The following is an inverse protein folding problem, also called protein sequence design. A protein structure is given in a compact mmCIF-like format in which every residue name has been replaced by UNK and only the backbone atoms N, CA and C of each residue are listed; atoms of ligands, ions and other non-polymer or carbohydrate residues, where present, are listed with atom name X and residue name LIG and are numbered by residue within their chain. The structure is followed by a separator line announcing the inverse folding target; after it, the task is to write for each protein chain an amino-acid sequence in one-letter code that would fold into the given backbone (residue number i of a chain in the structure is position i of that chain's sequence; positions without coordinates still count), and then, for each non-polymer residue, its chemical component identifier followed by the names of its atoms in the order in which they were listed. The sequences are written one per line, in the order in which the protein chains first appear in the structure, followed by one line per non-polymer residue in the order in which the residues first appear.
data_IF_220011122223
#
_entry.id   IF_220011122223
#
_cell.length_a   1.000
_cell.length_b   1.000
_cell.length_c   1.000
_cell.angle_alpha   90.00
_cell.angle_beta   90.00
_cell.angle_gamma   90.00
#
_symmetry.space_group_name_H-M   'P 1'
#
loop_
_entity.id
_entity.type
_entity.pdbx_description
1 polymer ?
#
# COMPACT_ATOMS: atom_id res chain seq x y z
N UNK A 1 86.42 15.90 -32.98
CA UNK A 1 87.63 16.95 -32.75
C UNK A 1 86.25 18.00 -31.93
N UNK A 2 86.17 17.94 -30.82
CA UNK A 2 85.70 19.28 -29.97
C UNK A 2 84.09 19.96 -29.96
N UNK A 3 82.82 20.27 -29.33
CA UNK A 3 83.89 20.60 -27.55
C UNK A 3 82.17 21.01 -26.54
N UNK A 4 82.38 20.80 -25.56
CA UNK A 4 81.59 21.61 -24.78
C UNK A 4 79.67 21.84 -24.83
N UNK A 5 78.94 21.38 -23.77
CA UNK A 5 78.73 21.61 -22.42
C UNK A 5 78.04 23.27 -22.57
N UNK A 6 76.90 23.51 -21.70
CA UNK A 6 76.45 24.24 -20.88
C UNK A 6 75.14 23.52 -20.18
N UNK A 7 75.44 23.25 -18.94
CA UNK A 7 73.89 23.23 -17.90
C UNK A 7 73.00 23.64 -18.22
N UNK A 8 71.87 24.43 -17.61
CA UNK A 8 70.65 24.93 -16.72
C UNK A 8 69.92 24.57 -15.34
N UNK A 9 70.29 24.82 -14.25
CA UNK A 9 69.52 24.42 -13.23
C UNK A 9 67.93 24.82 -13.34
N UNK A 10 67.18 24.40 -13.23
CA UNK A 10 65.46 24.07 -12.73
C UNK A 10 65.42 24.28 -11.11
N UNK A 11 65.82 25.61 -10.77
CA UNK A 11 65.20 25.78 -9.19
C UNK A 11 63.87 25.94 -9.30
N UNK A 12 63.39 25.00 -8.43
CA UNK A 12 62.05 24.99 -8.23
C UNK A 12 61.64 25.82 -6.70
N UNK A 13 60.45 26.87 -7.76
CA UNK A 13 59.99 27.54 -6.49
C UNK A 13 59.01 27.69 -5.48
N UNK A 14 59.08 27.32 -4.84
CA UNK A 14 57.83 27.29 -3.95
C UNK A 14 56.84 28.50 -3.29
N UNK A 15 55.41 28.16 -3.39
CA UNK A 15 54.85 29.49 -3.50
C UNK A 15 54.83 30.18 -1.81
N UNK A 16 54.46 31.10 -1.92
CA UNK A 16 54.11 32.05 -0.97
C UNK A 16 53.22 31.70 0.12
N UNK A 17 53.29 31.61 1.40
CA UNK A 17 52.38 31.35 2.53
C UNK A 17 51.56 32.29 2.70
N UNK A 18 50.42 32.00 3.49
CA UNK A 18 49.12 33.09 3.56
C UNK A 18 49.42 34.15 4.66
N UNK A 19 49.38 35.25 4.50
CA UNK A 19 49.45 36.22 5.93
C UNK A 19 48.29 35.38 6.93
N UNK A 20 48.22 35.37 8.10
CA UNK A 20 47.24 35.20 8.95
C UNK A 20 46.67 36.60 9.42
N UNK A 21 45.49 36.85 8.52
CA UNK A 21 44.57 37.80 9.41
C UNK A 21 43.74 37.39 10.53
N UNK A 22 44.25 37.96 11.72
CA UNK A 22 43.68 38.25 12.63
C UNK A 22 42.05 38.77 13.19
N UNK A 23 41.41 37.64 12.84
CA UNK A 23 40.22 38.43 13.33
C UNK A 23 39.60 37.45 14.72
N UNK A 24 39.86 38.40 15.67
CA UNK A 24 38.96 38.34 16.97
C UNK A 24 37.89 37.60 17.23
N UNK A 25 37.99 36.37 18.13
CA UNK A 25 36.66 35.67 17.91
C UNK A 25 35.61 36.04 19.00
N UNK A 26 34.45 36.17 18.55
CA UNK A 26 33.30 36.49 19.43
C UNK A 26 33.43 35.64 20.93
N UNK A 27 33.16 36.35 21.99
CA UNK A 27 33.02 35.41 23.04
C UNK A 27 32.48 34.86 23.28
N UNK A 28 32.24 32.95 23.72
CA UNK A 28 31.94 32.28 24.30
C UNK A 28 30.37 32.54 24.88
N UNK A 29 29.44 32.35 24.60
CA UNK A 29 27.82 32.19 25.48
C UNK A 29 28.06 31.74 26.34
N UNK A 30 27.87 32.46 27.70
CA UNK A 30 28.26 31.93 29.53
C UNK A 30 27.37 30.28 29.65
N UNK A 31 27.23 29.27 30.06
CA UNK A 31 26.36 28.37 30.20
C UNK A 31 25.10 28.63 31.04
N UNK A 32 23.99 28.82 30.56
CA UNK A 32 23.28 29.20 30.89
C UNK A 32 22.52 28.61 32.40
N UNK A 33 22.10 28.82 33.62
CA UNK A 33 21.88 28.30 34.78
C UNK A 33 20.87 27.26 34.72
N UNK A 34 20.67 25.98 35.33
CA UNK A 34 19.26 25.51 35.01
C UNK A 34 18.62 25.98 35.79
N UNK A 35 17.27 26.11 35.06
CA UNK A 35 16.57 26.67 36.05
C UNK A 35 15.73 25.41 36.75
N UNK A 36 15.23 25.72 38.26
CA UNK A 36 14.97 24.44 39.31
C UNK A 36 13.64 23.86 38.88
N UNK A 37 13.50 22.63 38.75
CA UNK A 37 12.62 21.98 38.82
C UNK A 37 11.34 22.22 39.31
N UNK A 38 9.59 22.57 39.10
CA UNK A 38 8.94 22.77 39.61
C UNK A 38 8.15 21.67 40.15
N UNK A 39 8.51 21.62 41.44
CA UNK A 39 8.15 20.94 42.51
C UNK A 39 6.39 19.82 42.01
N UNK A 40 6.26 18.84 41.76
CA UNK A 40 4.55 18.62 41.73
C UNK A 40 4.01 18.91 42.54
N UNK A 41 2.98 19.47 42.69
CA UNK A 41 1.88 19.90 43.59
C UNK A 41 1.04 18.81 43.38
N UNK A 42 0.73 18.92 44.69
CA UNK A 42 -0.26 17.30 45.61
C UNK A 42 -1.51 17.39 44.97
N UNK A 43 -2.23 16.77 44.73
CA UNK A 43 -3.45 16.63 44.21
C UNK A 43 -4.02 16.75 45.77
N UNK A 44 -5.11 17.98 45.81
CA UNK A 44 -6.11 17.85 46.74
C UNK A 44 -7.50 17.45 46.56
N UNK A 45 -7.49 16.38 47.30
CA UNK A 45 -9.52 15.78 47.64
C UNK A 45 -10.46 16.90 47.47
N UNK A 46 -11.04 16.44 46.21
CA UNK A 46 -12.28 17.03 46.25
C UNK A 46 -13.52 15.70 46.22
N UNK A 47 -14.60 15.76 47.54
CA UNK A 47 -15.61 14.99 47.49
C UNK A 47 -16.70 14.84 46.89
N UNK A 48 -17.07 14.28 46.32
CA UNK A 48 -18.91 14.30 46.09
C UNK A 48 -19.71 14.96 45.42
N UNK A 49 -20.02 14.28 44.22
CA UNK A 49 -21.75 15.00 44.02
C UNK A 49 -22.20 13.64 42.86
N UNK A 50 -23.20 12.92 43.68
CA UNK A 50 -24.12 11.75 43.01
C UNK A 50 -24.47 12.45 42.58
N UNK A 51 -24.98 13.01 41.28
CA UNK A 51 -25.81 13.26 39.80
C UNK A 51 -26.32 12.26 39.37
N UNK A 52 -27.71 12.15 39.46
CA UNK A 52 -28.81 11.07 38.81
C UNK A 52 -28.24 11.15 37.01
N UNK A 53 -28.49 10.17 36.53
CA UNK A 53 -28.29 10.23 34.90
C UNK A 53 -30.50 10.05 34.64
N UNK A 54 -30.49 11.46 34.26
CA UNK A 54 -31.85 11.28 33.60
C UNK A 54 -31.51 10.62 32.35
N UNK A 55 -32.77 9.27 32.19
CA UNK A 55 -32.83 8.83 30.80
C UNK A 55 -33.32 9.95 29.95
N UNK A 56 -32.54 9.97 28.72
CA UNK A 56 -32.84 10.89 27.47
C UNK A 56 -33.29 9.60 26.54
N UNK A 57 -35.19 9.87 26.44
CA UNK A 57 -35.32 8.97 25.05
C UNK A 57 -34.73 9.73 23.66
N UNK A 58 -34.10 8.09 23.01
CA UNK A 58 -34.09 8.64 21.36
C UNK A 58 -35.04 8.35 20.95
N UNK A 59 -35.99 9.10 20.42
CA UNK A 59 -37.00 8.29 19.62
C UNK A 59 -36.47 7.94 18.00
N UNK A 60 -36.35 6.61 18.02
CA UNK A 60 -36.33 6.05 16.87
C UNK A 60 -37.04 5.92 15.57
N UNK A 61 -36.91 7.22 15.18
CA UNK A 61 -37.96 7.77 13.95
C UNK A 61 -37.57 5.95 13.03
N UNK A 62 -38.36 5.60 13.01
CA UNK A 62 -39.05 4.12 12.07
C UNK A 62 -38.95 4.70 10.46
N UNK A 63 -38.27 5.07 9.28
CA UNK A 63 -38.51 4.81 8.35
C UNK A 63 -39.05 3.22 7.39
N UNK A 64 -39.88 3.37 6.48
CA UNK A 64 -40.71 2.57 6.12
C UNK A 64 -40.03 1.45 5.01
N UNK A 65 -40.67 0.16 5.78
CA UNK A 65 -40.27 -1.19 4.89
C UNK A 65 -40.52 -1.02 3.38
N UNK A 66 -39.94 -1.07 2.96
CA UNK A 66 -39.91 -1.02 1.61
C UNK A 66 -40.39 -2.54 0.64
N UNK A 67 -41.26 -3.06 0.23
CA UNK A 67 -41.87 -3.86 0.05
C UNK A 67 -41.15 -4.42 -1.63
N UNK A 68 -40.95 -5.73 -1.32
CA UNK A 68 -40.14 -6.83 -2.66
C UNK A 68 -41.41 -6.60 -3.65
N UNK A 69 -41.55 -6.25 -4.80
CA UNK A 69 -42.13 -6.42 -5.76
C UNK A 69 -41.84 -7.18 -6.87
N UNK A 70 -42.62 -8.78 -6.92
CA UNK A 70 -42.71 -9.63 -8.15
C UNK A 70 -41.16 -9.80 -8.95
N UNK A 71 -41.50 -11.24 -8.11
CA UNK A 71 -40.79 -12.65 -9.36
C UNK A 71 -41.97 -13.34 -9.55
N UNK A 72 -42.31 -13.31 -11.17
CA UNK A 72 -43.19 -14.21 -11.49
C UNK A 72 -43.37 -15.33 -11.54
N UNK A 73 -44.42 -16.08 -10.48
CA UNK A 73 -44.79 -17.96 -10.43
C UNK A 73 -44.44 -18.88 -11.35
N UNK A 74 -44.08 -19.80 -10.94
CA UNK A 74 -44.43 -21.18 -12.44
C UNK A 74 -45.13 -21.20 -12.66
N UNK A 75 -46.05 -21.61 -13.81
CA UNK A 75 -47.51 -21.51 -14.48
C UNK A 75 -47.83 -23.23 -14.49
N UNK A 76 -49.03 -23.49 -13.52
CA UNK A 76 -49.12 -24.29 -13.37
C UNK A 76 -50.19 -24.56 -14.55
N UNK A 77 -50.43 -26.15 -14.66
CA UNK A 77 -51.06 -26.92 -15.31
C UNK A 77 -52.16 -26.49 -16.74
N UNK A 78 -51.87 -27.10 -18.00
CA UNK A 78 -53.44 -27.23 -18.99
C UNK A 78 -52.97 -28.56 -19.18
N UNK A 79 -54.20 -29.57 -18.88
CA UNK A 79 -54.69 -30.41 -19.47
C UNK A 79 -54.60 -30.39 -20.50
N UNK A 80 -54.69 -31.89 -21.01
CA UNK A 80 -55.96 -32.54 -21.94
C UNK A 80 -55.24 -33.38 -23.00
N UNK A 81 -56.20 -34.58 -23.26
CA UNK A 81 -56.09 -35.00 -24.62
C UNK A 81 -55.09 -36.71 -25.00
N UNK A 82 -55.64 -37.64 -24.50
CA UNK A 82 -55.34 -38.82 -24.71
C UNK A 82 -56.01 -40.32 -24.46
N UNK A 83 -57.02 -39.91 -24.90
CA UNK A 83 -58.24 -41.41 -25.90
C UNK A 83 -58.08 -43.07 -25.28
N UNK A 84 -59.32 -42.98 -24.29
CA UNK A 84 -59.42 -44.64 -24.36
C UNK A 84 -59.66 -45.24 -25.40
N UNK A 85 -59.13 -46.57 -24.83
CA UNK A 85 -59.46 -47.95 -25.63
C UNK A 85 -58.23 -49.13 -26.15
N UNK A 86 -58.50 -50.39 -26.32
CA UNK A 86 -59.02 -50.63 -25.26
C UNK A 86 -58.48 -51.91 -24.88
N UNK A 87 -58.54 -52.88 -23.75
CA UNK A 87 -58.37 -54.01 -23.60
C UNK A 87 -58.06 -55.51 -24.29
N UNK A 88 -56.86 -55.61 -24.21
CA UNK A 88 -56.35 -56.77 -25.38
C UNK A 88 -55.81 -57.77 -24.32
N UNK A 89 -56.26 -59.00 -23.23
CA UNK A 89 -55.64 -59.65 -23.13
C UNK A 89 -54.72 -60.22 -23.56
N UNK A 90 -53.59 -59.80 -23.16
CA UNK A 90 -52.01 -60.64 -24.24
C UNK A 90 -51.92 -61.63 -23.19
N UNK A 91 -51.41 -63.00 -23.01
CA UNK A 91 -50.82 -63.62 -21.75
C UNK A 91 -49.59 -63.28 -21.90
N UNK A 92 -49.15 -63.47 -20.33
CA UNK A 92 -47.49 -63.05 -20.08
C UNK A 92 -46.99 -64.38 -20.63
N UNK A 93 -45.98 -63.87 -21.76
CA UNK A 93 -44.92 -64.18 -22.10
C UNK A 93 -44.11 -63.85 -20.64
N UNK A 94 -43.85 -65.06 -20.26
CA UNK A 94 -42.53 -65.23 -18.77
C UNK A 94 -41.19 -64.52 -19.96
N UNK A 95 -41.04 -63.42 -19.56
CA UNK A 95 -39.70 -62.70 -19.74
C UNK A 95 -38.48 -63.19 -19.10
N UNK A 96 -37.40 -63.43 -19.51
CA UNK A 96 -36.30 -64.19 -18.87
C UNK A 96 -35.87 -63.09 -17.67
N UNK A 97 -35.60 -63.78 -16.61
CA UNK A 97 -35.16 -63.63 -15.47
C UNK A 97 -33.69 -62.91 -15.93
N UNK A 98 -34.08 -61.64 -15.61
CA UNK A 98 -32.34 -60.67 -15.78
C UNK A 98 -31.19 -61.65 -14.67
N UNK A 99 -30.55 -61.78 -15.41
CA UNK A 99 -29.43 -62.78 -14.88
C UNK A 99 -28.06 -61.98 -14.09
N UNK A 100 -28.55 -62.18 -12.71
CA UNK A 100 -27.36 -62.03 -11.97
C UNK A 100 -26.28 -60.95 -12.61
N UNK A 101 -26.80 -59.89 -12.81
CA UNK A 101 -25.19 -58.79 -13.48
C UNK A 101 -24.18 -58.69 -11.95
N UNK A 102 -23.19 -59.15 -12.14
CA UNK A 102 -22.39 -59.31 -10.99
C UNK A 102 -22.08 -58.00 -11.20
N UNK A 103 -22.50 -57.06 -9.82
CA UNK A 103 -21.78 -55.67 -9.69
C UNK A 103 -20.50 -56.07 -9.79
N UNK A 104 -19.59 -55.06 -10.53
CA UNK A 104 -18.33 -55.30 -10.25
C UNK A 104 -17.77 -55.28 -9.31
N UNK A 105 -16.49 -56.03 -8.53
CA UNK A 105 -16.06 -55.67 -7.04
C UNK A 105 -15.76 -54.55 -6.60
N UNK A 106 -15.06 -53.38 -7.50
CA UNK A 106 -15.17 -52.18 -6.90
C UNK A 106 -16.17 -51.45 -6.21
N UNK A 107 -17.74 -51.39 -6.33
CA UNK A 107 -18.45 -50.98 -5.87
C UNK A 107 -18.70 -51.89 -4.60
N UNK A 108 -17.99 -53.09 -4.06
CA UNK A 108 -18.01 -53.33 -3.10
C UNK A 108 -17.38 -52.56 -1.64
N UNK A 109 -15.97 -51.67 -2.49
CA UNK A 109 -15.33 -50.61 -1.99
C UNK A 109 -15.63 -49.69 -2.38
N UNK A 110 -16.55 -48.94 -2.80
CA UNK A 110 -16.79 -47.43 -2.94
C UNK A 110 -17.17 -46.83 -1.61
N UNK A 111 -17.71 -47.45 -0.54
CA UNK A 111 -17.85 -46.98 0.40
C UNK A 111 -16.58 -46.55 1.45
N UNK A 112 -15.39 -47.21 1.42
CA UNK A 112 -14.10 -47.68 2.14
C UNK A 112 -13.26 -46.05 1.58
N UNK A 113 -13.89 -44.83 0.40
CA UNK A 113 -13.18 -43.83 -0.16
C UNK A 113 -13.61 -43.13 1.00
N UNK A 114 -15.06 -42.87 1.80
CA UNK A 114 -15.41 -41.98 2.12
C UNK A 114 -14.80 -41.75 3.75
N UNK A 115 -13.70 -42.71 4.46
CA UNK A 115 -12.69 -43.14 5.51
C UNK A 115 -11.47 -42.56 5.13
N UNK A 116 -11.33 -43.46 3.96
CA UNK A 116 -9.50 -42.89 3.07
C UNK A 116 -9.95 -41.62 2.98
N UNK A 117 -10.96 -41.04 2.98
CA UNK A 117 -10.86 -39.47 2.36
C UNK A 117 -10.31 -38.56 3.82
N UNK A 118 -11.49 -39.16 4.60
CA UNK A 118 -11.27 -38.50 6.07
C UNK A 118 -10.11 -38.83 6.91
N UNK A 119 -9.59 -39.89 6.64
CA UNK A 119 -8.02 -39.74 7.20
C UNK A 119 -7.18 -39.50 6.25
N UNK A 120 -6.98 -38.64 4.66
CA UNK A 120 -6.30 -37.89 4.32
C UNK A 120 -6.86 -36.42 5.03
N UNK A 121 -7.74 -36.04 4.97
CA UNK A 121 -8.17 -34.83 5.48
C UNK A 121 -7.76 -34.26 7.03
N UNK A 122 -8.01 -35.43 7.82
CA UNK A 122 -7.38 -35.21 9.13
C UNK A 122 -5.60 -35.57 9.12
N UNK A 123 -4.74 -36.20 8.86
CA UNK A 123 -3.40 -36.14 8.46
C UNK A 123 -2.85 -34.62 7.72
N UNK A 124 -3.85 -34.23 7.09
CA UNK A 124 -3.72 -32.38 6.11
C UNK A 124 -4.30 -31.97 7.25
N UNK A 125 -4.73 -31.94 8.05
CA UNK A 125 -5.13 -31.07 9.46
C UNK A 125 -3.94 -30.61 10.07
N UNK A 126 -4.07 -31.73 10.81
CA UNK A 126 -2.83 -32.18 11.75
C UNK A 126 -1.25 -31.62 11.27
N UNK A 127 -1.30 -31.71 10.09
CA UNK A 127 -0.34 -31.13 9.58
C UNK A 127 -0.37 -29.62 9.15
N UNK A 128 -1.24 -29.16 8.56
CA UNK A 128 -1.54 -27.47 8.32
C UNK A 128 -1.31 -27.01 10.13
N UNK A 129 -2.31 -27.68 10.77
CA UNK A 129 -2.39 -27.04 12.62
C UNK A 129 -0.85 -26.95 13.27
N UNK A 130 -0.05 -28.21 13.16
CA UNK A 130 1.27 -27.96 13.60
C UNK A 130 2.73 -27.47 12.85
N UNK A 131 2.00 -26.55 11.77
CA UNK A 131 3.20 -25.73 11.07
C UNK A 131 2.62 -24.18 11.36
N UNK A 132 1.50 -24.16 12.51
CA UNK A 132 1.17 -22.74 12.85
C UNK A 132 2.21 -22.63 13.50
N UNK A 133 2.72 -20.56 13.49
CA UNK A 133 3.64 -20.71 14.58
C UNK A 133 2.93 -19.61 15.73
N UNK A 134 3.26 -20.28 17.07
CA UNK A 134 2.66 -19.55 18.17
C UNK A 134 3.30 -18.29 18.16
N UNK A 135 2.42 -17.72 18.94
CA UNK A 135 2.08 -15.86 19.24
C UNK A 135 3.41 -15.47 20.35
N UNK A 136 4.05 -16.40 20.76
CA UNK A 136 5.29 -16.33 21.95
C UNK A 136 6.73 -16.26 20.94
N UNK A 137 6.41 -17.23 19.22
CA UNK A 137 7.65 -16.74 18.49
C UNK A 137 7.37 -15.09 18.01
N UNK A 138 6.61 -14.63 17.61
CA UNK A 138 6.24 -13.54 17.34
C UNK A 138 6.74 -12.46 17.95
N UNK A 139 6.39 -12.59 19.17
CA UNK A 139 6.53 -11.51 20.23
C UNK A 139 7.87 -11.66 20.43
N UNK A 140 8.61 -12.73 20.73
CA UNK A 140 10.41 -13.76 20.78
C UNK A 140 11.01 -12.69 19.64
N UNK A 141 10.64 -12.38 18.58
CA UNK A 141 10.90 -12.02 17.21
C UNK A 141 10.86 -10.69 17.12
N UNK A 142 9.54 -10.07 17.81
CA UNK A 142 9.56 -8.56 18.00
C UNK A 142 10.85 -8.33 18.49
N UNK A 143 10.94 -8.92 19.72
CA UNK A 143 12.27 -7.96 20.59
C UNK A 143 14.15 -8.04 20.21
N UNK A 144 13.89 -9.46 19.32
CA UNK A 144 14.99 -9.84 18.58
C UNK A 144 14.93 -8.03 17.66
N UNK A 145 14.03 -7.64 16.28
CA UNK A 145 13.89 -6.97 15.74
C UNK A 145 13.72 -5.39 16.35
N UNK A 146 13.13 -5.38 17.69
CA UNK A 146 13.18 -3.93 18.17
C UNK A 146 14.81 -3.98 18.64
N UNK A 147 15.86 -4.29 18.82
CA UNK A 147 17.32 -4.16 19.31
C UNK A 147 17.90 -4.20 18.01
N UNK A 148 17.50 -4.07 16.95
CA UNK A 148 18.60 -4.43 16.05
C UNK A 148 18.27 -3.46 14.25
N UNK A 149 16.89 -3.12 14.39
CA UNK A 149 15.89 -2.34 13.58
C UNK A 149 16.39 -0.62 13.60
N UNK A 150 16.69 -0.16 12.77
CA UNK A 150 17.26 1.35 12.84
C UNK A 150 15.71 2.17 11.75
N UNK A 151 15.45 3.50 12.16
CA UNK A 151 14.58 3.92 11.31
C UNK A 151 14.37 3.95 9.74
N UNK A 152 15.43 3.93 9.31
CA UNK A 152 15.57 3.91 7.38
C UNK A 152 15.71 2.30 7.21
N UNK A 153 15.18 1.39 8.30
CA UNK A 153 15.46 -0.11 7.96
C UNK A 153 14.12 -0.68 6.86
N UNK A 154 13.97 -1.44 6.23
CA UNK A 154 12.44 -1.67 5.96
C UNK A 154 12.24 -2.79 6.71
N UNK A 155 11.03 -3.30 7.59
CA UNK A 155 10.43 -4.45 7.76
C UNK A 155 9.87 -5.36 7.09
N UNK A 156 9.95 -6.62 6.65
CA UNK A 156 9.17 -7.23 6.16
C UNK A 156 8.36 -8.30 6.63
N UNK A 157 7.04 -9.02 5.89
CA UNK A 157 6.91 -10.41 6.81
C UNK A 157 6.87 -11.54 5.73
N UNK A 158 7.48 -12.81 6.03
CA UNK A 158 7.54 -13.94 5.16
C UNK A 158 6.85 -15.46 5.28
N UNK A 159 6.03 -15.91 5.14
CA UNK A 159 5.00 -15.26 3.66
C UNK A 159 4.23 -13.96 3.61
N UNK A 160 3.88 -14.01 2.96
CA UNK A 160 3.29 -12.09 2.62
C UNK A 160 2.00 -12.39 3.22
N UNK A 161 1.35 -13.28 3.27
CA UNK A 161 -0.34 -13.36 4.05
C UNK A 161 0.07 -13.08 5.47
N UNK A 162 1.05 -13.29 6.32
CA UNK A 162 1.37 -13.03 7.12
C UNK A 162 1.35 -11.70 7.56
N UNK A 163 1.71 -10.82 6.54
CA UNK A 163 1.96 -9.32 7.13
C UNK A 163 0.76 -9.01 8.51
N UNK A 164 -0.59 -8.94 8.12
CA UNK A 164 -1.38 -8.76 8.94
C UNK A 164 -0.85 -9.18 10.55
N UNK A 165 -0.39 -10.21 10.58
CA UNK A 165 0.25 -10.92 12.06
C UNK A 165 0.91 -10.31 13.01
N UNK A 166 2.12 -10.12 11.79
CA UNK A 166 3.67 -9.44 12.06
C UNK A 166 2.89 -7.65 12.56
N UNK A 167 2.08 -7.17 11.84
CA UNK A 167 1.77 -5.84 12.27
C UNK A 167 1.33 -5.52 13.37
N UNK A 168 0.25 -6.82 13.58
CA UNK A 168 -0.88 -6.18 15.14
C UNK A 168 0.35 -6.71 16.10
N UNK A 169 1.04 -7.35 16.30
CA UNK A 169 1.83 -7.92 17.44
C UNK A 169 3.13 -6.76 17.41
N UNK A 170 3.84 -6.41 16.05
CA UNK A 170 5.46 -5.27 16.14
C UNK A 170 4.74 -4.04 16.55
N UNK A 171 3.23 -4.03 15.67
CA UNK A 171 2.94 -2.38 16.35
C UNK A 171 3.34 -1.29 15.41
N UNK A 172 2.60 -0.27 15.25
CA UNK A 172 3.44 0.91 14.60
C UNK A 172 4.93 1.57 14.86
N UNK A 173 5.34 1.32 16.21
CA UNK A 173 6.68 1.37 16.15
C UNK A 173 7.27 0.76 15.76
N UNK A 174 7.22 -0.30 14.74
CA UNK A 174 8.37 -1.33 14.04
C UNK A 174 7.52 -1.37 12.76
N UNK A 175 6.61 -1.35 12.84
CA UNK A 175 5.46 -2.04 11.30
C UNK A 175 4.94 -0.32 10.44
N UNK A 176 5.96 0.60 10.82
CA UNK A 176 5.30 2.06 10.72
C UNK A 176 4.39 2.13 9.37
N UNK A 177 3.87 3.12 9.16
CA UNK A 177 3.17 3.48 7.86
C UNK A 177 3.76 3.33 6.30
N UNK A 178 5.30 3.95 6.69
CA UNK A 178 6.26 4.11 5.74
C UNK A 178 6.86 3.07 5.14
N UNK A 179 7.03 1.69 6.05
CA UNK A 179 7.65 0.92 5.88
C UNK A 179 6.96 -0.44 5.19
N UNK A 180 5.36 -0.74 5.86
CA UNK A 180 4.19 -1.51 5.66
C UNK A 180 3.24 -0.89 4.27
N UNK A 181 3.14 0.35 3.64
CA UNK A 181 3.06 0.49 2.68
C UNK A 181 3.82 1.42 2.20
N UNK A 182 5.00 1.23 1.98
CA UNK A 182 5.51 1.80 0.66
C UNK A 182 5.48 1.59 -0.93
N UNK A 183 5.85 2.42 -1.47
CA UNK A 183 5.83 2.39 -2.82
C UNK A 183 6.68 0.80 -3.70
N UNK A 184 7.86 1.08 -3.27
CA UNK A 184 8.96 0.19 -3.28
C UNK A 184 10.37 -0.02 -2.20
N UNK A 185 10.65 -0.96 -2.66
CA UNK A 185 12.15 -1.26 -1.74
C UNK A 185 13.97 -0.59 -1.51
N UNK A 186 13.59 0.10 -3.01
CA UNK A 186 15.07 0.70 -3.40
C UNK A 186 15.29 1.59 -2.58
N UNK A 187 14.75 2.44 -1.78
CA UNK A 187 14.90 3.78 -0.78
C UNK A 187 15.67 3.58 0.28
N UNK A 188 15.18 2.06 0.41
CA UNK A 188 15.96 1.49 2.18
C UNK A 188 17.34 0.56 1.65
N UNK A 189 17.77 0.90 2.98
CA UNK A 189 19.72 0.40 2.59
C UNK A 189 19.64 -1.09 2.89
N UNK A 190 18.97 -1.27 4.10
CA UNK A 190 18.79 -2.68 4.59
C UNK A 190 17.46 -3.30 4.55
N UNK A 191 17.00 -4.26 4.77
CA UNK A 191 15.74 -4.88 5.77
C UNK A 191 15.90 -5.88 6.43
N UNK A 192 15.21 -6.06 7.04
CA UNK A 192 15.00 -6.76 8.19
C UNK A 192 13.44 -7.91 7.79
N UNK A 193 14.00 -8.86 7.41
CA UNK A 193 12.70 -10.10 6.87
C UNK A 193 12.12 -11.28 8.39
N UNK A 194 10.76 -11.31 8.72
CA UNK A 194 10.54 -11.88 9.62
C UNK A 194 9.77 -13.01 8.93
N UNK A 195 10.59 -14.47 8.70
CA UNK A 195 10.15 -15.40 7.73
C UNK A 195 9.87 -16.45 8.55
N UNK A 196 8.49 -17.35 8.06
CA UNK A 196 8.02 -18.63 8.84
C UNK A 196 8.49 -19.53 7.34
N UNK A 197 8.59 -20.78 8.18
CA UNK A 197 7.93 -22.01 6.97
C UNK A 197 9.11 -21.97 6.23
N UNK A 198 10.35 -21.43 6.05
CA UNK A 198 11.34 -21.16 5.04
C UNK A 198 11.07 -20.22 3.71
N UNK A 199 9.91 -19.51 4.03
CA UNK A 199 9.44 -18.80 2.81
C UNK A 199 10.68 -17.43 2.78
N UNK A 200 10.63 -16.50 1.89
CA UNK A 200 11.14 -15.40 1.40
C UNK A 200 10.52 -14.56 0.45
N UNK A 201 11.08 -13.16 0.78
CA UNK A 201 10.02 -11.90 0.00
C UNK A 201 10.59 -12.13 -1.09
N UNK A 202 10.06 -11.85 -2.66
CA UNK A 202 10.62 -12.01 -3.86
C UNK A 202 10.90 -10.98 -4.26
N UNK A 203 10.99 -9.69 -3.56
CA UNK A 203 11.09 -8.32 -3.22
C UNK A 203 12.98 -8.10 -2.61
N UNK A 204 13.31 -8.94 -2.30
CA UNK A 204 14.56 -9.01 -1.49
C UNK A 204 15.28 -10.08 -2.54
N UNK A 205 15.24 -10.58 -3.59
CA UNK A 205 16.17 -10.97 -4.70
C UNK A 205 17.06 -10.62 -4.57
N UNK A 206 18.25 -11.11 -4.70
CA UNK A 206 19.38 -10.27 -5.03
C UNK A 206 20.00 -9.33 -3.79
N UNK A 207 19.03 -9.36 -3.10
CA UNK A 207 20.02 -8.23 -1.84
C UNK A 207 20.60 -9.59 -0.84
N UNK A 208 21.57 -9.53 -0.34
CA UNK A 208 22.68 -9.35 0.29
C UNK A 208 21.84 -10.39 2.00
N UNK A 209 22.08 -11.06 2.27
CA UNK A 209 22.17 -11.82 3.52
C UNK A 209 23.05 -11.23 4.24
N UNK A 210 22.78 -10.78 5.64
CA UNK A 210 24.10 -10.33 6.34
C UNK A 210 23.93 -10.86 7.85
N UNK A 211 22.70 -11.33 8.40
CA UNK A 211 22.77 -11.96 9.22
C UNK A 211 21.37 -12.70 9.30
N UNK A 212 21.53 -13.72 9.93
CA UNK A 212 20.29 -14.63 10.53
C UNK A 212 20.30 -15.25 11.88
N UNK A 213 18.72 -14.93 12.52
CA UNK A 213 18.76 -15.66 13.82
C UNK A 213 17.08 -16.29 13.88
N UNK A 214 17.76 -17.28 14.56
CA UNK A 214 16.22 -18.20 14.37
C UNK A 214 15.75 -17.97 15.95
N UNK A 215 14.03 -17.89 15.80
CA UNK A 215 13.17 -17.47 16.63
C UNK A 215 12.36 -18.47 17.13
N UNK A 216 12.26 -19.53 17.80
CA UNK A 216 10.92 -20.38 17.38
C UNK A 216 11.05 -20.87 16.28
N UNK A 217 9.57 -20.98 15.31
CA UNK A 217 9.27 -21.20 14.03
C UNK A 217 9.66 -20.14 13.51
N UNK A 218 10.22 -18.95 13.35
CA UNK A 218 10.68 -17.73 12.91
C UNK A 218 12.07 -18.02 12.36
N UNK A 219 12.41 -17.25 11.63
CA UNK A 219 13.63 -16.90 11.17
C UNK A 219 13.89 -15.26 11.02
N UNK A 220 14.61 -14.37 11.35
CA UNK A 220 14.45 -12.83 11.70
C UNK A 220 15.77 -12.99 10.54
N UNK A 221 16.01 -12.46 9.28
CA UNK A 221 17.26 -12.24 8.45
C UNK A 221 17.12 -10.90 8.29
N UNK A 222 18.84 -10.18 8.32
CA UNK A 222 19.07 -9.35 7.57
C UNK A 222 19.58 -8.83 6.81
N UNK A 223 19.10 -8.29 5.23
CA UNK A 223 19.61 -8.36 4.23
C UNK A 223 20.19 -6.38 3.97
N UNK A 224 21.02 -6.23 2.67
CA UNK A 224 21.89 -5.64 2.57
C UNK A 224 21.17 -5.23 1.17
N UNK A 225 20.72 -3.32 1.11
CA UNK A 225 20.36 -3.20 -0.32
C UNK A 225 21.60 -3.18 -1.28
N UNK A 226 21.84 -3.59 -2.45
CA UNK A 226 23.12 -3.78 -3.42
C UNK A 226 23.26 -2.19 -3.86
N UNK A 227 21.93 -1.28 -3.83
CA UNK A 227 21.89 -0.07 -4.45
C UNK A 227 20.66 0.76 -4.03
N UNK A 228 20.94 1.46 -3.07
CA UNK A 228 19.91 2.20 -1.96
C UNK A 228 20.33 3.39 -2.58
N UNK A 229 18.50 3.80 -3.17
CA UNK A 229 18.19 5.20 -3.55
C UNK A 229 18.01 6.25 -3.03
N UNK A 230 18.67 7.16 -2.96
CA UNK A 230 18.62 8.56 -2.07
C UNK A 230 17.72 9.54 -2.88
N UNK A 231 16.49 9.38 -1.91
CA UNK A 231 15.51 10.96 -2.74
C UNK A 231 15.79 12.36 -2.34
N UNK A 232 15.77 13.18 -3.10
CA UNK A 232 15.46 14.25 -2.88
C UNK A 232 14.37 14.76 -2.51
N UNK A 233 13.36 14.78 -2.73
CA UNK A 233 12.17 14.88 -2.56
C UNK A 233 11.05 13.38 -2.59
N UNK A 234 10.14 13.52 -1.77
CA UNK A 234 9.18 12.57 -1.79
C UNK A 234 7.93 13.20 -2.17
N UNK A 235 6.80 13.70 -3.16
CA UNK A 235 5.89 14.03 -3.46
C UNK A 235 4.68 14.28 -2.56
N UNK A 236 4.65 12.96 -2.01
CA UNK A 236 3.59 12.61 -0.83
C UNK A 236 3.73 13.44 0.70
N UNK A 237 5.33 13.73 0.86
CA UNK A 237 4.76 14.77 1.86
C UNK A 237 5.11 16.58 1.91
N UNK A 238 4.06 16.63 0.34
CA UNK A 238 4.45 17.56 -0.22
C UNK A 238 2.48 18.33 0.15
N UNK A 239 2.06 17.66 0.85
CA UNK A 239 0.63 17.61 0.96
C UNK A 239 0.38 18.45 2.07
N UNK A 240 0.85 20.28 1.71
CA UNK A 240 0.31 21.42 2.19
C UNK A 240 -0.32 22.63 1.72
N UNK A 241 -0.68 23.46 2.00
CA UNK A 241 -1.08 24.96 0.91
C UNK A 241 0.17 25.65 0.90
N UNK A 242 1.16 25.16 1.64
CA UNK A 242 2.94 25.98 1.26
C UNK A 242 3.58 25.31 0.04
N UNK A 243 3.57 23.79 -0.21
CA UNK A 243 4.03 23.00 -0.60
C UNK A 243 3.16 22.89 -2.12
N UNK A 244 1.73 22.59 -2.36
CA UNK A 244 1.08 21.68 -3.03
C UNK A 244 -0.10 22.63 -3.22
N UNK A 245 -0.52 22.85 -4.35
CA UNK A 245 -1.76 23.38 -4.72
C UNK A 245 -2.44 22.58 -5.96
N UNK A 246 -3.60 22.14 -5.62
CA UNK A 246 -4.80 21.52 -6.07
C UNK A 246 -6.01 21.80 -7.11
N UNK A 247 -6.44 21.90 -8.69
CA UNK A 247 -7.10 22.50 -9.19
C UNK A 247 -7.69 21.57 -10.10
N UNK A 248 -9.19 22.16 -10.04
CA UNK A 248 -10.13 21.24 -11.16
C UNK A 248 -9.90 22.05 -12.10
N UNK A 249 -9.71 21.29 -13.46
CA UNK A 249 -9.42 22.65 -15.09
C UNK A 249 -10.37 21.64 -15.76
N UNK A 250 -11.89 22.84 -16.13
CA UNK A 250 -12.82 22.40 -17.40
C UNK A 250 -12.48 23.33 -18.12
N UNK A 251 -11.78 22.82 -19.26
CA UNK A 251 -11.31 23.63 -20.94
C UNK A 251 -10.39 24.33 -20.27
N UNK A 252 -11.33 25.72 -20.39
CA UNK A 252 -10.10 26.68 -20.06
C UNK A 252 -10.01 27.69 -18.61
N UNK A 253 -11.70 26.76 -17.76
CA UNK A 253 -11.23 27.24 -16.48
C UNK A 253 -10.94 26.81 -15.29
N UNK A 254 -10.29 27.63 -14.28
CA UNK A 254 -9.35 26.67 -13.59
C UNK A 254 -9.79 27.06 -12.04
N UNK A 255 -10.30 26.18 -11.45
CA UNK A 255 -11.06 25.97 -9.85
C UNK A 255 -10.20 25.50 -8.86
N UNK A 256 -9.51 26.59 -7.76
CA UNK A 256 -8.84 26.18 -6.98
C UNK A 256 -9.79 25.23 -6.11
N UNK A 257 -9.04 24.09 -5.35
CA UNK A 257 -9.22 23.09 -4.33
C UNK A 257 -9.02 23.38 -3.00
N UNK A 258 -9.98 23.47 -1.87
CA UNK A 258 -9.75 24.00 -0.90
C UNK A 258 -8.97 23.50 0.29
N UNK A 259 -7.64 23.59 0.67
CA UNK A 259 -6.98 23.04 1.47
C UNK A 259 -8.16 22.68 3.52
N UNK A 260 -8.10 21.60 3.78
CA UNK A 260 -8.99 21.50 4.66
C UNK A 260 -7.74 20.74 5.86
N UNK A 261 -7.83 20.70 6.68
CA UNK A 261 -7.69 19.77 8.25
C UNK A 261 -8.57 19.08 9.12
N UNK A 262 -8.25 18.08 9.45
CA UNK A 262 -9.91 17.28 10.09
C UNK A 262 -9.16 15.66 10.60
N UNK A 263 -9.69 14.81 11.45
CA UNK A 263 -9.62 13.75 11.44
C UNK A 263 -9.43 12.60 10.45
N UNK A 264 -8.68 11.66 10.34
CA UNK A 264 -8.91 10.60 9.40
C UNK A 264 -9.95 9.84 9.60
N UNK A 265 -10.41 9.35 8.34
CA UNK A 265 -11.32 8.29 8.60
C UNK A 265 -10.69 7.13 8.04
N UNK A 266 -10.74 5.73 8.19
CA UNK A 266 -10.50 4.68 7.69
C UNK A 266 -11.95 3.94 7.33
N UNK A 267 -12.01 2.88 6.86
CA UNK A 267 -13.49 2.21 6.74
C UNK A 267 -12.65 0.32 6.68
N UNK A 268 -13.64 -0.38 6.65
CA UNK A 268 -13.22 -1.76 6.93
C UNK A 268 -12.84 -1.96 5.32
N UNK A 269 -12.63 -3.33 4.96
CA UNK A 269 -12.64 -4.24 3.42
C UNK A 269 -13.71 -3.61 2.77
N UNK A 270 -13.30 -2.91 1.38
CA UNK A 270 -14.19 -2.09 0.38
C UNK A 270 -14.89 -1.13 0.79
N UNK A 271 -14.13 -0.19 1.42
CA UNK A 271 -14.83 1.08 1.94
C UNK A 271 -14.15 2.28 1.02
N UNK A 272 -13.02 1.26 0.08
CA UNK A 272 -12.29 2.61 -0.77
C UNK A 272 -11.34 3.18 0.22
N UNK A 273 -10.67 4.32 -0.48
CA UNK A 273 -8.99 4.61 0.24
C UNK A 273 -9.31 5.56 1.66
N UNK A 274 -8.14 5.55 2.29
CA UNK A 274 -8.11 6.21 3.59
C UNK A 274 -7.89 7.35 3.29
N UNK A 275 -9.62 8.25 3.78
CA UNK A 275 -9.43 9.69 4.03
C UNK A 275 -8.64 10.41 4.89
N UNK A 276 -7.59 11.02 4.36
CA UNK A 276 -6.92 11.48 5.62
C UNK A 276 -7.37 12.84 5.83
N UNK A 277 -6.80 13.31 7.26
CA UNK A 277 -7.11 14.59 7.87
C UNK A 277 -6.91 15.55 7.37
N UNK A 278 -5.77 15.55 6.69
CA UNK A 278 -5.16 16.81 6.00
C UNK A 278 -5.30 16.41 4.29
N UNK A 279 -5.93 17.53 3.38
CA UNK A 279 -6.28 17.24 1.80
C UNK A 279 -7.09 18.60 1.64
N UNK A 280 -6.46 18.45 0.15
CA UNK A 280 -7.46 19.55 -0.67
C UNK A 280 -8.70 19.27 -1.47
N UNK A 281 -9.80 19.71 -0.80
CA UNK A 281 -11.50 19.36 -1.01
C UNK A 281 -11.58 20.01 -2.14
N UNK A 282 -11.85 19.09 -3.64
CA UNK A 282 -12.58 19.81 -4.61
C UNK A 282 -13.74 19.79 -4.56
N UNK A 283 -15.03 20.68 -5.39
CA UNK A 283 -15.88 20.52 -5.82
C UNK A 283 -16.53 19.20 -6.63
N UNK A 284 -17.95 18.64 -6.12
CA UNK A 284 -18.15 17.20 -5.96
C UNK A 284 -17.91 16.52 -5.19
N UNK A 285 -17.06 16.79 -3.77
CA UNK A 285 -16.99 15.66 -3.30
C UNK A 285 -15.85 15.00 -3.44
N UNK A 286 -14.54 15.42 -4.25
CA UNK A 286 -13.47 14.34 -4.50
C UNK A 286 -12.53 15.30 -3.91
N UNK A 287 -11.55 14.21 -3.48
CA UNK A 287 -10.39 15.14 -2.63
C UNK A 287 -8.63 15.06 -3.12
N UNK A 288 -7.72 15.53 -2.80
CA UNK A 288 -6.54 15.58 -2.98
C UNK A 288 -5.93 14.95 -1.72
N UNK A 289 -4.82 14.18 -1.30
CA UNK A 289 -4.45 13.65 -0.14
C UNK A 289 -3.53 12.42 0.13
N UNK A 290 -2.12 12.29 1.02
CA UNK A 290 -1.29 11.57 1.15
C UNK A 290 -2.63 10.21 1.78
N UNK A 291 -3.00 9.07 1.20
CA UNK A 291 -3.68 7.96 1.36
C UNK A 291 -3.05 6.52 1.67
N UNK A 292 -3.67 5.73 1.63
CA UNK A 292 -3.23 4.65 1.85
C UNK A 292 -4.36 3.78 0.95
N UNK A 293 -4.14 2.81 0.09
CA UNK A 293 -4.93 1.81 -0.91
C UNK A 293 -4.51 1.19 -0.93
N UNK A 294 -5.86 -0.24 -0.73
CA UNK A 294 -5.05 -1.27 -1.35
C UNK A 294 -5.15 -1.69 -2.86
N UNK A 295 -3.81 -2.28 -3.33
CA UNK A 295 -3.71 -2.34 -4.47
C UNK A 295 -4.03 -3.57 -5.18
N UNK A 296 -4.05 -4.04 -6.18
CA UNK A 296 -4.61 -5.17 -6.92
C UNK A 296 -4.23 -6.69 -6.32
N UNK A 297 -2.93 -6.70 -5.68
CA UNK A 297 -2.84 -7.50 -4.79
C UNK A 297 -2.79 -7.45 -3.59
N UNK A 298 -3.54 -6.67 -3.28
CA UNK A 298 -4.04 -6.27 -1.58
C UNK A 298 -2.88 -5.95 -1.11
N UNK A 299 -1.76 -5.47 -1.29
CA UNK A 299 -0.63 -5.31 -0.88
C UNK A 299 -1.52 -3.08 -0.23
N UNK A 300 -0.69 -2.85 0.87
CA UNK A 300 -1.02 -1.37 1.12
C UNK A 300 -0.51 -0.39 0.31
N UNK A 301 -0.52 0.32 -0.26
CA UNK A 301 0.54 1.31 -0.99
C UNK A 301 -0.17 2.81 -0.39
N UNK A 302 0.57 3.47 0.14
CA UNK A 302 0.77 4.64 0.49
C UNK A 302 1.42 6.22 -0.71
N UNK A 303 0.26 6.87 -1.06
CA UNK A 303 0.58 7.32 -2.00
C UNK A 303 -0.27 8.94 -1.92
N UNK A 304 -0.80 9.78 -3.02
CA UNK A 304 -1.17 10.71 -3.49
C UNK A 304 -2.55 10.29 -4.05
N UNK A 305 -3.27 10.20 -3.00
CA UNK A 305 -5.24 9.65 -3.49
C UNK A 305 -5.21 11.21 -4.46
N UNK A 306 -6.39 10.96 -5.50
CA UNK A 306 -6.35 12.06 -6.76
C UNK A 306 -6.89 11.54 -7.90
N UNK A 307 -7.92 11.01 -7.33
CA UNK A 307 -8.83 10.45 -8.71
C UNK A 307 -9.31 11.53 -9.79
N UNK A 308 -9.73 10.96 -11.19
CA UNK A 308 -9.96 11.77 -12.00
C UNK A 308 -11.37 12.58 -12.08
N UNK A 309 -11.55 13.81 -12.78
CA UNK A 309 -12.69 13.89 -12.29
C UNK A 309 -14.06 13.28 -13.51
N UNK A 310 -13.52 12.97 -14.71
CA UNK A 310 -14.01 12.31 -15.85
C UNK A 310 -13.72 12.76 -17.29
N UNK A 311 -14.40 12.49 -18.24
CA UNK A 311 -14.15 13.23 -19.70
C UNK A 311 -13.89 14.54 -19.61
N UNK A 312 -12.87 15.00 -20.31
CA UNK A 312 -12.60 16.41 -20.44
C UNK A 312 -12.47 17.81 -19.56
N UNK A 313 -12.52 16.88 -17.99
CA UNK A 313 -12.16 17.52 -16.97
C UNK A 313 -11.04 17.23 -16.55
N UNK A 314 -9.48 17.98 -16.18
CA UNK A 314 -8.13 17.89 -15.68
C UNK A 314 -8.05 17.97 -14.13
N UNK A 315 -7.62 16.87 -13.56
CA UNK A 315 -7.55 17.14 -12.60
C UNK A 315 -5.94 17.34 -11.90
N UNK A 316 -5.59 19.22 -11.19
CA UNK A 316 -4.21 19.55 -11.69
C UNK A 316 -3.75 19.33 -10.45
N UNK A 317 -2.27 18.57 -10.07
CA UNK A 317 -1.87 18.64 -8.71
C UNK A 317 -0.59 19.96 -9.41
N UNK A 318 -0.33 21.23 -8.26
CA UNK A 318 1.03 21.93 -8.54
C UNK A 318 1.71 21.56 -7.68
N UNK A 319 3.16 21.21 -7.32
CA UNK A 319 4.13 20.66 -6.34
C UNK A 319 4.96 21.95 -6.50
N UNK A 320 5.41 22.78 -5.30
CA UNK A 320 6.12 23.45 -5.22
C UNK A 320 7.56 23.86 -4.85
N UNK A 321 8.62 24.11 -5.78
CA UNK A 321 9.99 24.39 -5.39
C UNK A 321 10.36 22.81 -5.05
N UNK A 322 10.17 21.72 -5.91
CA UNK A 322 10.84 20.55 -5.90
C UNK A 322 11.84 20.53 -6.25
N UNK A 323 13.47 19.74 -5.87
CA UNK A 323 14.61 19.63 -6.04
C UNK A 323 14.40 18.45 -6.95
N UNK A 324 15.34 18.43 -8.39
CA UNK A 324 15.57 17.62 -9.59
C UNK A 324 16.63 17.08 -9.23
N UNK A 325 16.48 15.89 -9.42
CA UNK A 325 17.92 15.13 -9.99
C UNK A 325 17.68 14.36 -11.02
N UNK A 326 18.37 13.29 -11.12
CA UNK A 326 18.05 12.66 -12.36
C UNK A 326 17.00 12.31 -13.19
N UNK A 327 16.31 11.70 -12.57
CA UNK A 327 15.05 11.24 -12.51
C UNK A 327 13.70 11.48 -11.57
N UNK A 328 12.39 11.64 -12.61
CA UNK A 328 11.15 11.18 -11.54
C UNK A 328 10.84 10.04 -11.65
N UNK A 329 10.83 9.15 -10.58
CA UNK A 329 10.58 8.07 -10.57
C UNK A 329 8.97 7.72 -9.52
N UNK A 330 8.13 7.36 -10.06
CA UNK A 330 7.05 7.11 -9.32
C UNK A 330 6.22 5.61 -9.78
N UNK A 331 5.19 5.57 -9.12
CA UNK A 331 4.30 4.20 -9.39
C UNK A 331 2.47 5.50 -9.55
N UNK A 332 2.03 3.94 -9.87
CA UNK A 332 0.51 4.34 -10.18
C UNK A 332 -0.42 3.48 -10.18
N UNK A 333 -1.30 3.44 -9.37
CA UNK A 333 -2.69 2.20 -9.47
C UNK A 333 -3.98 2.67 -9.04
N UNK A 334 -4.45 2.27 -8.95
CA UNK A 334 -6.19 2.19 -8.66
C UNK A 334 -6.32 1.34 -7.41
N UNK A 335 -7.14 1.35 -6.70
CA UNK A 335 -8.08 0.83 -5.67
C UNK A 335 -8.35 -0.78 -6.01
N UNK A 336 -8.23 -1.66 -5.23
CA UNK A 336 -8.52 -3.35 -5.55
C UNK A 336 -9.78 -3.28 -5.97
N UNK A 337 -10.74 -2.80 -5.78
CA UNK A 337 -12.07 -3.04 -6.23
C UNK A 337 -12.87 -2.08 -7.61
N UNK A 338 -12.03 -1.32 -7.71
CA UNK A 338 -12.09 -0.10 -8.88
C UNK A 338 -10.89 -0.98 -9.81
N UNK A 339 -10.28 -1.76 -9.68
CA UNK A 339 -9.43 -2.22 -10.69
C UNK A 339 -9.76 -3.84 -11.43
N UNK A 340 -10.21 -4.74 -10.21
CA UNK A 340 -10.30 -6.27 -10.52
C UNK A 340 -11.39 -6.41 -11.66
N UNK A 341 -12.29 -5.88 -11.95
CA UNK A 341 -13.04 -5.92 -12.84
C UNK A 341 -12.96 -5.75 -13.83
N UNK A 342 -11.95 -4.99 -14.36
CA UNK A 342 -11.27 -4.74 -15.68
C UNK A 342 -11.98 -4.06 -16.64
N UNK A 343 -13.11 -3.06 -16.34
CA UNK A 343 -14.27 -2.16 -17.01
C UNK A 343 -14.19 -0.92 -16.98
N UNK A 344 -13.19 -0.52 -16.52
CA UNK A 344 -13.24 1.39 -16.60
C UNK A 344 -12.37 1.93 -17.32
N UNK A 345 -12.33 3.16 -17.88
CA UNK A 345 -11.10 4.00 -18.55
C UNK A 345 -9.90 4.02 -17.83
N UNK A 346 -9.01 4.06 -19.00
CA UNK A 346 -7.44 4.21 -18.47
C UNK A 346 -7.35 5.37 -17.84
N UNK A 347 -6.43 5.69 -16.93
CA UNK A 347 -6.05 6.58 -16.17
C UNK A 347 -5.09 7.44 -16.75
N UNK A 348 -4.54 8.51 -17.15
CA UNK A 348 -3.58 8.99 -17.91
C UNK A 348 -3.02 10.29 -16.75
N UNK A 349 -1.39 10.08 -16.37
CA UNK A 349 -0.73 11.24 -15.67
C UNK A 349 0.29 11.82 -16.45
N UNK A 350 0.15 13.38 -16.64
CA UNK A 350 1.27 13.81 -17.63
C UNK A 350 1.79 14.76 -16.35
N UNK A 351 3.61 14.80 -16.28
CA UNK A 351 4.30 15.45 -15.40
C UNK A 351 4.76 16.83 -16.67
N UNK A 352 5.00 17.81 -16.22
CA UNK A 352 5.41 19.53 -16.51
C UNK A 352 5.82 20.21 -15.68
N UNK A 353 7.37 20.88 -16.04
CA UNK A 353 7.24 22.34 -15.29
C UNK A 353 7.41 22.91 -16.85
N UNK A 354 7.83 24.43 -16.08
CA UNK A 354 7.83 25.86 -16.55
C UNK A 354 8.49 25.28 -17.92
N UNK A 355 9.84 24.46 -18.08
CA UNK A 355 10.51 24.03 -19.20
C UNK A 355 10.07 23.07 -20.20
N UNK A 356 8.82 22.62 -19.87
CA UNK A 356 8.10 22.17 -20.78
C UNK A 356 7.53 20.52 -20.25
N UNK A 357 7.33 19.91 -21.09
CA UNK A 357 6.80 18.27 -20.89
C UNK A 357 7.53 17.23 -20.50
N UNK A 358 7.73 16.59 -19.27
CA UNK A 358 8.76 15.71 -18.85
C UNK A 358 8.55 14.11 -19.25
N UNK A 359 7.26 13.64 -19.55
CA UNK A 359 6.16 12.61 -19.79
C UNK A 359 5.26 12.54 -19.48
N UNK A 360 4.73 11.21 -19.51
CA UNK A 360 3.45 10.99 -19.81
C UNK A 360 3.75 9.23 -19.20
N UNK A 361 2.56 8.89 -18.04
CA UNK A 361 2.43 7.38 -17.51
C UNK A 361 0.62 7.10 -17.68
N UNK A 362 0.58 5.95 -18.09
CA UNK A 362 -0.75 5.74 -18.42
C UNK A 362 -1.55 4.15 -17.24
N UNK A 363 -2.17 4.55 -16.75
CA UNK A 363 -2.76 2.74 -15.95
C UNK A 363 -3.67 2.29 -16.71
N UNK A 364 -4.10 1.23 -16.95
CA UNK A 364 -5.44 0.30 -17.50
C UNK A 364 -5.46 -0.75 -15.75
N UNK A 365 -6.66 -1.45 -15.68
CA UNK A 365 -7.44 -1.88 -15.16
C UNK A 365 -6.84 -3.56 -15.17
N UNK A 366 -6.04 -4.10 -13.97
CA UNK A 366 -5.47 -4.97 -13.98
C UNK A 366 -4.21 -5.46 -13.71
N UNK A 367 -3.18 -4.10 -14.05
CA UNK A 367 -1.82 -3.57 -14.10
C UNK A 367 -1.25 -3.46 -12.30
N UNK A 368 -2.22 -3.43 -11.82
CA UNK A 368 -1.82 -3.43 -10.34
C UNK A 368 -0.95 -2.35 -9.97
N UNK A 369 -0.07 -2.50 -9.12
CA UNK A 369 0.70 -1.24 -9.11
C UNK A 369 1.85 -1.17 -9.89
N UNK A 370 2.02 -0.24 -10.35
CA UNK A 370 2.78 0.07 -11.77
C UNK A 370 4.13 1.02 -11.89
N UNK A 371 5.37 0.69 -11.96
CA UNK A 371 6.06 1.94 -12.12
C UNK A 371 6.54 2.69 -13.19
N UNK A 372 6.87 3.63 -13.36
CA UNK A 372 7.14 4.98 -14.51
C UNK A 372 8.64 5.51 -13.81
N UNK A 373 8.94 6.10 -15.13
CA UNK A 373 10.16 6.72 -14.61
C UNK A 373 10.80 7.38 -15.41
N UNK A 374 10.45 8.76 -15.37
CA UNK A 374 11.01 9.87 -16.45
C UNK A 374 12.51 10.95 -16.10
N UNK A 375 12.73 10.98 -17.26
CA UNK A 375 14.29 11.57 -17.58
C UNK A 375 13.96 12.84 -16.91
N UNK A 376 15.25 13.28 -16.10
CA UNK A 376 15.18 14.76 -15.32
C UNK A 376 16.28 15.36 -15.49
N UNK A 377 17.17 14.20 -16.19
CA UNK A 377 18.76 15.04 -16.21
C UNK A 377 18.93 16.28 -16.51
N UNK A 378 18.54 17.31 -17.61
CA UNK A 378 18.55 18.63 -17.45
C UNK A 378 18.33 19.64 -16.44
N UNK A 379 17.27 19.16 -15.37
CA UNK A 379 17.08 19.62 -14.09
C UNK A 379 17.55 19.08 -12.97
N UNK A 380 18.82 18.27 -13.37
CA UNK A 380 19.86 17.99 -11.96
C UNK A 380 20.20 19.35 -11.39
N UNK A 381 19.86 19.00 -10.07
CA UNK A 381 20.23 19.86 -9.38
C UNK A 381 19.46 21.35 -9.46
N UNK A 382 18.95 21.73 -9.47
CA UNK A 382 17.80 22.24 -10.16
C UNK A 382 16.33 22.40 -8.76
N UNK A 383 15.67 23.80 -8.85
CA UNK A 383 14.28 23.29 -7.64
C UNK A 383 13.87 24.16 -8.71
N UNK A 384 12.42 23.78 -9.06
CA UNK A 384 11.74 24.45 -10.05
C UNK A 384 9.83 23.66 -9.38
N UNK A 385 8.46 24.37 -10.18
CA UNK A 385 7.56 23.74 -9.62
C UNK A 385 7.37 22.87 -11.03
N UNK A 386 6.61 21.73 -9.78
CA UNK A 386 6.00 20.54 -11.01
C UNK A 386 4.96 20.40 -11.00
N UNK A 387 3.91 20.02 -12.13
CA UNK A 387 2.56 20.03 -12.11
C UNK A 387 2.47 18.58 -12.69
N UNK A 388 1.22 17.62 -12.23
CA UNK A 388 0.85 16.72 -12.66
C UNK A 388 -0.26 16.84 -13.39
N UNK A 389 -0.79 16.59 -13.83
CA UNK A 389 -2.73 16.70 -14.64
C UNK A 389 -2.85 15.09 -14.98
N UNK A 390 -3.62 14.82 -13.81
CA UNK A 390 -4.77 13.64 -14.08
C UNK A 390 -6.04 13.52 -14.77
N UNK A 391 -5.79 12.59 -15.83
CA UNK A 391 -7.26 12.18 -16.79
C UNK A 391 -8.02 11.16 -16.88
N UNK A 392 -9.03 10.81 -16.91
CA UNK A 392 -9.27 9.48 -17.58
C UNK A 392 -10.87 9.96 -18.60
N UNK A 393 -10.82 9.26 -19.50
CA UNK A 393 -12.40 9.04 -20.53
C UNK A 393 -14.04 9.34 -19.49
N UNK A 394 -13.55 8.27 -18.38
CA UNK A 394 -14.47 8.01 -17.30
C UNK A 394 -14.10 8.33 -15.95
N UNK A 395 -14.51 9.00 -15.01
CA UNK A 395 -14.09 9.13 -13.33
C UNK A 395 -15.10 7.51 -12.88
N UNK A 396 -15.77 7.16 -13.55
CA UNK A 396 -16.97 5.94 -12.27
C UNK A 396 -15.73 4.90 -12.16
N UNK A 397 -15.54 4.74 -10.84
CA UNK A 397 -14.66 3.98 -10.35
C UNK A 397 -13.61 3.95 -10.32
N UNK A 398 -12.72 5.62 -10.56
CA UNK A 398 -11.36 5.70 -10.64
C UNK A 398 -10.82 6.17 -9.30
N UNK A 399 -10.57 5.11 -8.52
CA UNK A 399 -9.85 5.65 -6.95
C UNK A 399 -8.64 5.36 -7.35
N UNK A 400 -8.26 6.30 -8.27
CA UNK A 400 -6.86 6.44 -8.87
C UNK A 400 -5.67 7.09 -7.64
N UNK A 401 -4.06 6.28 -7.67
CA UNK A 401 -3.53 7.09 -6.46
C UNK A 401 -2.36 6.58 -7.50
N UNK A 402 -0.98 8.01 -6.72
CA UNK A 402 0.19 7.54 -7.41
C UNK A 402 1.04 8.37 -6.28
N UNK A 403 2.48 7.70 -6.82
CA UNK A 403 3.31 8.38 -5.87
C UNK A 403 4.52 8.73 -6.70
N UNK A 404 5.35 9.74 -6.74
CA UNK A 404 6.57 9.74 -7.22
C UNK A 404 7.73 10.94 -5.98
N UNK A 405 8.70 10.38 -6.60
CA UNK A 405 9.65 10.66 -5.84
C UNK A 405 11.16 11.67 -7.24
N UNK A 406 11.95 11.90 -6.64
CA UNK A 406 13.03 12.81 -7.28
C UNK A 406 14.59 12.29 -6.83
N UNK A 407 14.88 11.94 -7.86
CA UNK A 407 16.35 11.05 -7.33
C UNK A 407 17.34 10.96 -7.69
#
# INVERSE_FOLDING_TARGET
MKDEATGRDAREASPPEPEASGAEAPPSPEPEKPEPEAEPRAEADIPGKVGSAESVDASVSREPESTPDDAPAPSEGDDAAAREAPSEKGEPVASPSPSPTTRPAWQRWAFAVVPAVALLELVAHVRQTTDVVPESDWVAAREVVKKTIKSEDLLLFAPKWEDPIGRAIFGDELASLERTARPDESRFPRAIEVSARGKHRPELAGWKLTNEERVGKLVVGTYENPAPVKLLDDLRLFVSPEKMAVFRVDGAKESPCSFVRGRPQAGGLGAGPAVPGDRFQCEGGSFVGASIIHALDHDPKACLFAPPFGPNVVLRVKFKNVRFGRALHGHHGLQNEAERDKTGAPVSITFRTERGLLGRAEHKDGMGWTGFELDTQELSGRTTDLVADITAGNANRRHYCFEADTR
#
